data_IF_930634449208
#
_entry.id   IF_930634449208
#
_cell.length_a   1.000
_cell.length_b   1.000
_cell.length_c   1.000
_cell.angle_alpha   90.00
_cell.angle_beta   90.00
_cell.angle_gamma   90.00
#
_symmetry.space_group_name_H-M   'P 1'
#
loop_
_entity.id
_entity.type
_entity.pdbx_description
1 polymer ?
#
# COMPACT_ATOMS: atom_id res chain seq x y z
N UNK A 1 43.42 15.97 -21.61
CA UNK A 1 42.78 14.83 -21.74
C UNK A 1 41.53 14.84 -23.27
N UNK A 2 41.46 13.59 -23.65
CA UNK A 2 40.84 13.78 -24.89
C UNK A 2 39.35 14.64 -25.10
N UNK A 3 38.47 14.40 -23.71
CA UNK A 3 37.71 15.02 -23.32
C UNK A 3 37.41 16.54 -23.81
N UNK A 4 38.83 17.04 -23.30
CA UNK A 4 39.02 18.64 -23.72
C UNK A 4 38.86 19.27 -24.74
N UNK A 5 39.56 18.36 -25.95
CA UNK A 5 39.66 18.75 -27.27
C UNK A 5 38.55 18.46 -27.70
N UNK A 6 37.42 17.45 -27.82
CA UNK A 6 36.16 17.29 -28.22
C UNK A 6 35.19 18.38 -27.19
N UNK A 7 35.23 18.92 -26.23
CA UNK A 7 34.73 19.63 -25.59
C UNK A 7 35.01 20.96 -26.07
N UNK A 8 36.06 22.08 -26.62
CA UNK A 8 36.39 22.31 -27.36
C UNK A 8 36.31 22.67 -29.07
N UNK A 9 36.19 21.71 -29.22
CA UNK A 9 35.78 21.38 -31.20
C UNK A 9 34.17 21.75 -30.91
N UNK A 10 33.60 21.51 -30.07
CA UNK A 10 32.24 21.24 -30.04
C UNK A 10 31.05 19.71 -30.17
N UNK A 11 32.39 19.09 -30.03
CA UNK A 11 32.00 17.50 -30.36
C UNK A 11 31.40 16.74 -28.87
N UNK A 12 30.12 17.24 -28.96
CA UNK A 12 29.61 17.30 -27.49
C UNK A 12 29.27 15.89 -27.15
N UNK A 13 28.66 14.97 -27.67
CA UNK A 13 28.77 13.38 -27.99
C UNK A 13 30.12 13.02 -27.86
N UNK A 14 30.92 12.91 -28.33
CA UNK A 14 32.21 12.30 -28.06
C UNK A 14 32.94 12.59 -26.68
N UNK A 15 32.49 13.94 -26.23
CA UNK A 15 33.59 14.37 -25.14
C UNK A 15 32.35 13.67 -24.05
N UNK A 16 31.22 13.50 -24.25
CA UNK A 16 30.89 12.69 -22.78
C UNK A 16 30.86 11.70 -22.77
N UNK A 17 31.39 10.36 -24.02
CA UNK A 17 31.36 9.27 -24.46
C UNK A 17 33.01 9.27 -23.75
N UNK A 18 33.93 10.07 -23.96
CA UNK A 18 35.36 9.55 -23.16
C UNK A 18 34.87 9.98 -21.93
N UNK A 19 34.28 10.76 -21.15
CA UNK A 19 33.75 11.04 -20.00
C UNK A 19 33.22 9.48 -19.24
N UNK A 20 32.65 9.29 -19.68
CA UNK A 20 31.60 8.05 -19.40
C UNK A 20 32.41 6.46 -19.47
N UNK A 21 32.93 6.53 -20.72
CA UNK A 21 33.86 5.22 -20.40
C UNK A 21 35.49 5.53 -19.35
N UNK A 22 35.93 6.88 -19.39
CA UNK A 22 36.77 6.93 -18.08
C UNK A 22 36.53 7.02 -16.99
N UNK A 23 35.28 7.43 -16.47
CA UNK A 23 34.70 7.27 -15.39
C UNK A 23 34.65 8.54 -14.73
N UNK A 24 34.71 9.42 -15.57
CA UNK A 24 34.99 10.90 -15.19
C UNK A 24 33.36 11.82 -15.26
N UNK A 25 32.69 11.19 -14.45
CA UNK A 25 31.23 11.23 -14.52
C UNK A 25 31.02 12.71 -14.28
N UNK A 26 31.73 12.99 -13.02
CA UNK A 26 32.04 14.69 -12.68
C UNK A 26 32.65 15.42 -13.94
N UNK A 27 33.71 15.11 -14.58
CA UNK A 27 33.81 16.12 -15.43
C UNK A 27 32.97 15.80 -16.68
N UNK A 28 32.17 15.05 -16.78
CA UNK A 28 31.23 15.25 -17.86
C UNK A 28 30.09 16.05 -17.51
N UNK A 29 29.22 15.74 -16.18
CA UNK A 29 28.31 16.86 -15.38
C UNK A 29 28.84 18.44 -15.64
N UNK A 30 30.23 18.62 -15.43
CA UNK A 30 30.63 19.99 -15.85
C UNK A 30 30.72 20.84 -17.18
N UNK A 31 30.74 19.69 -18.03
CA UNK A 31 30.79 20.37 -19.41
C UNK A 31 29.69 20.67 -19.78
N UNK A 32 28.86 19.09 -19.85
CA UNK A 32 27.24 20.17 -19.56
C UNK A 32 26.40 21.20 -19.20
N UNK A 33 27.44 21.49 -17.45
CA UNK A 33 26.77 22.66 -17.28
C UNK A 33 27.14 24.34 -17.66
N UNK A 34 28.52 23.90 -18.45
CA UNK A 34 29.43 24.95 -19.48
C UNK A 34 28.51 25.32 -20.31
N UNK A 35 27.79 24.17 -21.08
CA UNK A 35 27.51 24.14 -22.52
C UNK A 35 25.77 24.90 -22.42
N UNK A 36 25.12 24.34 -20.98
CA UNK A 36 24.06 24.93 -20.66
C UNK A 36 24.14 26.85 -20.49
N UNK A 37 24.84 27.22 -19.83
CA UNK A 37 25.36 28.30 -19.49
C UNK A 37 25.84 29.39 -20.95
N UNK A 38 26.45 28.70 -22.10
CA UNK A 38 26.67 29.50 -22.90
C UNK A 38 25.45 29.35 -24.43
N UNK A 39 24.61 28.13 -23.74
CA UNK A 39 23.34 28.72 -24.90
C UNK A 39 22.07 29.70 -24.16
N UNK A 40 22.14 30.08 -22.62
CA UNK A 40 21.47 30.90 -22.46
C UNK A 40 22.32 31.86 -22.60
N UNK A 41 23.67 32.12 -23.41
CA UNK A 41 24.11 33.21 -23.87
C UNK A 41 24.61 33.62 -25.13
N UNK A 42 23.96 32.36 -26.12
CA UNK A 42 23.92 32.58 -27.12
C UNK A 42 22.95 31.40 -27.66
N UNK A 43 21.70 32.00 -27.70
CA UNK A 43 20.65 31.16 -28.20
C UNK A 43 20.81 30.17 -30.03
N UNK A 44 22.24 30.71 -30.25
CA UNK A 44 22.29 30.06 -32.23
C UNK A 44 23.36 29.35 -31.54
N UNK A 45 23.84 29.13 -30.55
CA UNK A 45 25.23 28.50 -30.28
C UNK A 45 25.03 27.04 -30.95
N UNK A 46 24.29 26.23 -30.09
CA UNK A 46 24.07 25.15 -30.69
C UNK A 46 22.40 24.54 -30.91
N UNK A 47 21.85 23.95 -31.12
CA UNK A 47 20.64 23.22 -31.41
C UNK A 47 20.27 22.62 -29.94
N UNK A 48 19.60 23.45 -29.79
CA UNK A 48 19.21 23.51 -27.87
C UNK A 48 18.25 21.63 -28.16
N UNK A 49 17.70 21.56 -29.13
CA UNK A 49 16.95 19.79 -28.99
C UNK A 49 18.22 18.73 -28.96
N UNK A 50 19.43 19.08 -29.99
CA UNK A 50 20.27 18.40 -29.72
C UNK A 50 21.03 17.87 -28.36
N UNK A 51 21.61 19.24 -27.84
CA UNK A 51 22.27 19.28 -26.43
C UNK A 51 21.06 18.53 -25.33
N UNK A 52 19.73 18.64 -25.71
CA UNK A 52 19.06 17.83 -24.67
C UNK A 52 19.33 16.34 -24.47
N UNK A 53 19.40 16.29 -25.91
CA UNK A 53 18.74 14.67 -26.47
C UNK A 53 20.39 13.79 -26.09
N UNK A 54 21.73 14.87 -25.93
CA UNK A 54 23.01 14.77 -25.73
C UNK A 54 23.11 14.44 -24.18
N UNK A 55 22.58 15.60 -23.44
CA UNK A 55 22.84 15.34 -22.02
C UNK A 55 21.86 13.87 -21.55
N UNK A 56 20.73 13.52 -21.78
CA UNK A 56 19.55 12.64 -21.28
C UNK A 56 20.16 11.32 -21.53
N UNK A 57 21.07 10.94 -22.92
CA UNK A 57 21.79 9.94 -22.69
C UNK A 57 22.70 9.62 -22.37
N UNK A 58 23.31 11.16 -21.99
CA UNK A 58 24.65 10.82 -20.76
C UNK A 58 24.34 10.33 -19.68
N UNK A 59 23.40 11.27 -19.34
CA UNK A 59 22.59 10.76 -17.60
C UNK A 59 22.20 9.42 -17.52
N UNK A 60 21.37 8.62 -18.49
CA UNK A 60 20.88 7.53 -18.67
C UNK A 60 22.29 6.38 -18.80
N UNK A 61 23.51 6.61 -19.43
CA UNK A 61 24.73 6.13 -19.70
C UNK A 61 25.10 5.65 -18.33
N UNK A 62 25.41 6.88 -17.41
CA UNK A 62 26.32 7.39 -16.34
C UNK A 62 24.95 6.50 -15.15
N UNK A 63 23.89 6.07 -15.32
CA UNK A 63 23.18 5.62 -14.33
C UNK A 63 22.90 4.09 -14.57
N UNK A 64 23.55 4.01 -16.06
CA UNK A 64 23.50 2.30 -16.37
C UNK A 64 24.76 1.80 -15.99
N UNK A 65 26.13 2.54 -15.91
CA UNK A 65 27.35 2.31 -15.46
C UNK A 65 27.13 1.89 -13.87
N UNK A 66 26.54 2.73 -13.16
CA UNK A 66 26.32 2.24 -11.55
C UNK A 66 25.38 1.25 -11.62
N UNK A 67 24.51 1.09 -12.10
CA UNK A 67 23.81 -0.14 -12.09
C UNK A 67 24.65 -1.48 -12.24
N UNK A 68 25.19 -1.57 -13.45
CA UNK A 68 26.00 -2.83 -13.53
C UNK A 68 27.27 -2.98 -12.19
N UNK A 69 27.73 -1.77 -11.73
CA UNK A 69 28.48 -1.78 -9.99
C UNK A 69 27.45 -1.95 -8.87
N UNK A 70 26.01 -2.30 -9.05
CA UNK A 70 25.06 -2.28 -8.04
C UNK A 70 25.68 -1.15 -7.04
N UNK A 71 25.89 0.34 -7.16
CA UNK A 71 25.57 1.72 -6.57
C UNK A 71 24.45 2.30 -6.95
N UNK A 72 23.20 1.66 -6.23
CA UNK A 72 22.02 1.99 -6.80
C UNK A 72 22.06 3.26 -6.14
N UNK A 73 22.56 3.63 -4.57
CA UNK A 73 23.07 5.61 -4.62
C UNK A 73 23.37 6.07 -5.47
N UNK A 74 24.40 5.71 -6.22
CA UNK A 74 25.24 6.53 -7.23
C UNK A 74 24.25 6.70 -8.57
N UNK A 75 23.69 5.66 -9.00
CA UNK A 75 22.60 5.72 -9.99
C UNK A 75 21.33 6.12 -9.65
N UNK A 76 20.89 6.47 -8.67
CA UNK A 76 19.96 7.36 -8.31
C UNK A 76 19.81 8.52 -8.74
N UNK A 77 21.03 9.23 -8.27
CA UNK A 77 21.68 10.71 -8.48
C UNK A 77 21.63 11.09 -9.68
N UNK A 78 22.02 10.56 -10.60
CA UNK A 78 21.99 10.41 -12.21
C UNK A 78 19.94 10.53 -12.24
N UNK A 79 19.44 9.39 -12.23
CA UNK A 79 18.11 9.35 -12.66
C UNK A 79 17.07 10.61 -12.13
N UNK A 80 17.76 10.85 -10.69
CA UNK A 80 16.66 12.26 -10.42
C UNK A 80 16.84 13.84 -11.14
N UNK A 81 18.46 13.44 -12.47
CA UNK A 81 18.37 14.67 -12.77
C UNK A 81 17.78 14.39 -14.53
N UNK A 82 17.39 13.40 -14.54
CA UNK A 82 16.06 13.17 -15.72
C UNK A 82 15.54 14.09 -16.03
N UNK A 83 15.57 14.54 -17.66
CA UNK A 83 14.32 15.51 -17.81
C UNK A 83 13.11 15.70 -17.73
N UNK A 84 12.62 14.25 -17.25
CA UNK A 84 11.19 14.22 -17.19
C UNK A 84 10.72 13.59 -16.31
N UNK A 85 9.75 12.84 -16.04
CA UNK A 85 9.35 12.03 -14.62
C UNK A 85 8.75 10.61 -15.66
N UNK A 86 8.54 10.66 -16.35
CA UNK A 86 8.43 9.85 -17.86
C UNK A 86 9.59 9.52 -18.39
N UNK A 87 10.87 9.75 -18.19
CA UNK A 87 12.04 8.99 -18.89
C UNK A 87 12.03 8.43 -17.35
N UNK A 88 12.24 8.61 -16.11
CA UNK A 88 12.87 8.15 -14.91
C UNK A 88 11.93 6.94 -14.26
N UNK A 89 10.80 7.23 -14.93
CA UNK A 89 10.05 5.72 -14.55
C UNK A 89 10.20 4.52 -15.65
N UNK A 90 10.20 5.16 -17.40
CA UNK A 90 9.85 4.38 -17.84
C UNK A 90 12.21 3.54 -18.16
N UNK A 91 12.77 3.74 -17.30
CA UNK A 91 14.28 3.47 -17.16
C UNK A 91 14.44 2.57 -16.21
N UNK A 92 13.50 2.77 -15.09
CA UNK A 92 14.01 2.06 -13.51
C UNK A 92 12.87 0.82 -13.46
N UNK A 93 11.75 1.07 -14.05
CA UNK A 93 10.92 -0.08 -14.69
C UNK A 93 11.66 -0.72 -16.03
N UNK A 94 12.45 -0.23 -16.78
CA UNK A 94 13.39 -1.19 -18.08
C UNK A 94 14.07 -2.02 -17.32
N UNK A 95 14.72 -1.42 -16.17
CA UNK A 95 15.73 -2.34 -15.00
C UNK A 95 14.74 -3.48 -14.10
N UNK A 96 13.56 -3.09 -13.89
CA UNK A 96 12.85 -3.72 -12.93
C UNK A 96 12.90 -3.35 -11.54
N UNK A 97 13.50 -2.04 -11.33
CA UNK A 97 13.56 -1.39 -10.02
C UNK A 97 12.58 -1.22 -9.31
N UNK A 98 11.64 -1.79 -8.40
CA UNK A 98 10.20 -0.98 -7.90
C UNK A 98 10.52 -0.49 -6.81
N UNK A 99 11.51 -0.83 -5.86
CA UNK A 99 11.51 0.30 -4.90
C UNK A 99 12.89 1.54 -5.06
N UNK A 100 13.43 1.18 -6.04
CA UNK A 100 13.51 3.02 -6.58
C UNK A 100 12.95 3.54 -7.05
N UNK A 101 11.79 3.08 -7.68
CA UNK A 101 10.85 3.69 -8.38
C UNK A 101 9.57 4.37 -7.28
N UNK A 102 9.56 3.35 -6.48
CA UNK A 102 8.65 4.12 -5.38
C UNK A 102 9.13 5.26 -4.93
N UNK A 103 10.83 5.03 -3.89
CA UNK A 103 11.09 6.43 -3.93
C UNK A 103 10.65 7.63 -4.24
N UNK A 104 11.01 7.41 -5.75
CA UNK A 104 10.94 8.47 -6.55
C UNK A 104 9.72 9.26 -6.64
N UNK A 105 8.71 8.25 -6.59
CA UNK A 105 7.15 8.59 -6.53
C UNK A 105 7.00 9.72 -5.30
N UNK A 106 7.78 8.90 -4.60
CA UNK A 106 7.41 9.44 -2.82
C UNK A 106 7.89 10.99 -2.80
N UNK A 107 8.97 11.16 -3.09
CA UNK A 107 10.20 12.18 -3.53
C UNK A 107 8.83 13.27 -4.20
N UNK A 108 8.71 12.89 -4.91
CA UNK A 108 8.08 13.75 -6.17
C UNK A 108 6.22 13.90 -5.81
N UNK A 109 5.94 13.55 -4.69
CA UNK A 109 4.40 13.56 -4.13
C UNK A 109 3.15 12.63 -4.38
N UNK A 110 3.83 11.75 -5.58
CA UNK A 110 2.91 10.96 -6.42
C UNK A 110 2.48 9.59 -5.63
N UNK A 111 2.05 9.81 -4.37
CA UNK A 111 1.62 8.52 -3.51
C UNK A 111 0.39 7.92 -4.34
N UNK A 112 -0.87 8.45 -5.06
CA UNK A 112 -1.74 7.72 -6.03
C UNK A 112 -0.48 6.58 -6.72
N UNK A 113 -0.01 6.93 -7.57
CA UNK A 113 0.85 6.23 -8.21
C UNK A 113 1.80 5.33 -7.39
N UNK A 114 2.41 5.62 -6.42
CA UNK A 114 3.28 5.23 -5.58
C UNK A 114 2.26 3.91 -4.94
N UNK A 115 0.91 4.03 -4.83
CA UNK A 115 0.34 3.01 -4.33
C UNK A 115 -0.07 2.39 -5.12
N UNK A 116 -0.23 2.72 -6.30
CA UNK A 116 -1.53 1.60 -7.26
C UNK A 116 -0.43 0.82 -7.92
N UNK A 117 0.72 1.30 -8.20
CA UNK A 117 1.31 0.90 -9.48
C UNK A 117 2.53 0.33 -9.06
N UNK A 118 3.22 0.44 -7.97
CA UNK A 118 4.23 0.14 -7.13
C UNK A 118 4.29 -0.82 -5.96
N UNK A 119 3.30 -0.41 -5.00
CA UNK A 119 3.27 -0.70 -3.56
C UNK A 119 2.30 -2.22 -4.14
N UNK A 120 0.76 -1.96 -4.36
CA UNK A 120 -0.02 -3.15 -4.90
C UNK A 120 0.54 -3.98 -5.71
N UNK A 121 1.60 -3.79 -6.42
CA UNK A 121 1.77 -4.91 -7.76
C UNK A 121 3.21 -5.52 -7.20
N UNK A 122 3.44 -5.36 -5.42
CA UNK A 122 4.72 -5.93 -5.01
C UNK A 122 3.69 -6.86 -3.54
N UNK A 123 2.83 -6.45 -3.74
CA UNK A 123 1.78 -7.10 -2.81
C UNK A 123 2.17 -6.61 -0.74
N UNK A 124 2.69 -5.28 -1.06
CA UNK A 124 3.19 -4.49 -0.02
C UNK A 124 1.57 -3.87 0.44
N UNK A 125 0.35 -5.04 1.32
CA UNK A 125 -0.78 -4.55 1.55
C UNK A 125 -0.17 -3.00 2.40
N UNK A 126 0.16 -2.88 3.20
CA UNK A 126 0.58 -1.90 4.38
C UNK A 126 1.41 -0.71 4.13
N UNK A 127 1.97 -0.87 3.12
CA UNK A 127 2.77 0.08 2.62
C UNK A 127 2.09 0.61 1.44
N UNK A 128 1.13 -0.17 0.82
CA UNK A 128 -0.03 0.81 -0.17
C UNK A 128 -0.99 1.26 0.92
N UNK A 129 -1.48 0.83 1.60
CA UNK A 129 -2.32 1.96 2.56
C UNK A 129 -1.58 3.05 2.85
N UNK A 130 -0.18 3.50 3.73
CA UNK A 130 0.19 4.48 4.22
C UNK A 130 0.27 5.14 2.43
N UNK A 131 0.51 4.66 1.99
CA UNK A 131 0.42 5.72 0.60
C UNK A 131 -0.90 6.45 -0.36
N UNK A 132 -1.66 5.56 0.26
CA UNK A 132 -3.26 5.68 0.19
C UNK A 132 -3.68 7.26 1.14
N UNK A 133 -3.04 6.57 2.62
CA UNK A 133 -3.30 7.85 3.44
C UNK A 133 -2.99 9.08 3.37
N UNK A 134 -1.43 8.69 2.79
CA UNK A 134 -0.88 10.11 2.18
C UNK A 134 -1.40 10.90 0.76
N UNK A 135 -1.84 9.99 0.16
CA UNK A 135 -2.80 10.56 -0.93
C UNK A 135 -4.14 11.30 -0.74
N UNK A 136 -4.51 10.68 0.39
CA UNK A 136 -6.12 11.17 1.19
C UNK A 136 -6.97 9.88 0.90
N UNK A 137 -6.50 9.14 0.66
CA UNK A 137 -7.79 8.38 -0.20
C UNK A 137 -7.84 7.26 1.49
N UNK A 138 -8.58 8.14 2.69
CA UNK A 138 -8.50 7.68 3.93
C UNK A 138 -9.57 6.48 4.01
N UNK A 139 -10.57 6.75 2.78
CA UNK A 139 -11.66 5.12 3.24
C UNK A 139 -10.71 3.82 2.38
N UNK A 140 -9.80 3.58 1.39
CA UNK A 140 -9.12 2.57 0.79
C UNK A 140 -7.91 2.51 1.81
N UNK A 141 -7.29 3.36 2.36
CA UNK A 141 -6.55 3.20 3.33
C UNK A 141 -7.06 2.42 4.44
N UNK A 142 -8.01 3.00 5.14
CA UNK A 142 -8.44 2.02 6.17
C UNK A 142 -9.05 0.95 5.91
N UNK A 143 -9.87 0.41 4.16
CA UNK A 143 -10.17 -1.24 4.67
C UNK A 143 -9.26 -2.12 3.74
N UNK A 144 -7.79 -1.67 3.20
CA UNK A 144 -6.85 -2.45 3.04
C UNK A 144 -6.10 -3.15 5.08
N UNK A 145 -6.16 -1.96 5.45
CA UNK A 145 -5.18 -2.36 7.13
C UNK A 145 -6.17 -2.93 7.72
N UNK A 146 -7.85 -2.94 7.47
CA UNK A 146 -8.57 -3.35 8.33
C UNK A 146 -8.71 -5.03 7.72
N UNK A 147 -8.39 -5.24 6.46
CA UNK A 147 -8.63 -6.42 5.92
C UNK A 147 -7.31 -7.13 5.82
N UNK A 148 -6.36 -6.08 5.76
CA UNK A 148 -4.85 -7.62 6.79
C UNK A 148 -4.75 -7.44 7.74
N UNK A 149 -5.51 -6.95 8.61
CA UNK A 149 -5.60 -7.59 9.99
C UNK A 149 -6.60 -8.73 10.20
N UNK A 150 -8.18 -8.57 9.42
CA UNK A 150 -8.45 -9.30 9.61
C UNK A 150 -8.12 -10.86 9.02
N UNK A 151 -7.90 -10.84 7.65
CA UNK A 151 -7.02 -12.03 6.75
C UNK A 151 -5.73 -12.80 7.77
N UNK A 152 -5.14 -12.05 8.65
CA UNK A 152 -4.43 -12.14 9.37
C UNK A 152 -4.43 -12.41 10.83
N UNK A 153 -5.52 -12.41 10.85
CA UNK A 153 -6.00 -13.00 12.14
C UNK A 153 -6.58 -14.61 11.98
N UNK A 154 -7.40 -14.99 11.15
CA UNK A 154 -8.03 -15.87 10.20
C UNK A 154 -6.74 -16.92 10.04
N UNK A 155 -5.46 -16.52 9.03
CA UNK A 155 -4.89 -17.23 8.38
C UNK A 155 -3.45 -17.14 9.24
N UNK A 156 -2.98 -16.55 10.02
CA UNK A 156 -2.10 -16.76 11.13
C UNK A 156 -1.28 -18.07 11.61
N UNK A 157 0.21 -18.63 11.14
CA UNK A 157 0.76 -19.93 11.32
C UNK A 157 0.18 -20.48 12.38
N UNK A 158 -0.57 -21.93 11.64
CA UNK A 158 -1.13 -23.19 12.40
C UNK A 158 -2.75 -22.80 12.89
N UNK A 159 -3.21 -21.56 12.38
CA UNK A 159 -4.63 -21.38 12.30
C UNK A 159 -5.48 -22.12 11.64
N UNK A 160 -6.75 -22.75 12.14
CA UNK A 160 -7.99 -23.49 11.12
C UNK A 160 -8.77 -22.38 11.22
N UNK A 161 -8.73 -21.40 10.76
CA UNK A 161 -9.54 -20.20 10.69
C UNK A 161 -10.23 -19.58 11.36
N UNK A 162 -10.30 -20.32 12.93
CA UNK A 162 -11.48 -20.27 13.87
C UNK A 162 -10.26 -20.45 15.05
N UNK A 163 -10.67 -19.57 16.43
CA UNK A 163 -11.14 -18.25 16.26
C UNK A 163 -9.91 -17.48 15.90
N UNK A 164 -10.76 -16.16 15.53
CA UNK A 164 -9.92 -14.80 15.03
C UNK A 164 -9.01 -14.93 16.28
N UNK A 165 -7.53 -15.25 15.57
CA UNK A 165 -6.14 -15.06 16.33
C UNK A 165 -5.75 -13.68 16.83
N UNK A 166 -4.81 -13.70 17.68
CA UNK A 166 -4.80 -12.45 18.43
C UNK A 166 -3.08 -12.28 17.83
N UNK A 167 -2.37 -10.96 17.33
CA UNK A 167 -1.33 -11.04 16.62
C UNK A 167 -0.56 -9.76 17.46
N UNK A 168 0.90 -9.86 17.47
CA UNK A 168 1.34 -8.70 18.36
C UNK A 168 1.17 -7.65 17.91
N UNK A 169 1.39 -7.49 16.18
CA UNK A 169 1.11 -6.10 15.66
C UNK A 169 -0.27 -5.38 15.88
N UNK A 170 -1.41 -6.61 16.14
CA UNK A 170 -2.79 -5.98 15.47
C UNK A 170 -3.43 -4.84 16.53
N UNK A 171 -3.49 -4.90 17.55
CA UNK A 171 -4.20 -3.41 17.96
C UNK A 171 -3.00 -2.32 17.35
N UNK A 172 -1.67 -2.25 17.44
CA UNK A 172 -1.03 -1.28 16.52
C UNK A 172 -1.80 -0.88 15.02
N UNK A 173 -1.99 -1.59 14.21
CA UNK A 173 -2.57 -1.71 12.91
C UNK A 173 -3.91 -1.29 12.68
N UNK A 174 -4.86 -1.77 13.87
CA UNK A 174 -6.30 -1.46 14.01
C UNK A 174 -6.40 0.21 14.43
N UNK A 175 -5.48 0.37 15.58
CA UNK A 175 -5.43 2.25 15.75
C UNK A 175 -4.63 2.93 14.69
N UNK A 176 -4.29 2.71 13.69
CA UNK A 176 -3.97 3.02 12.79
C UNK A 176 -5.03 3.14 11.71
N UNK A 177 -5.24 2.49 11.25
CA UNK A 177 -6.76 1.75 10.34
C UNK A 177 -8.00 3.04 10.88
N UNK A 178 -8.39 3.26 12.36
CA UNK A 178 -8.93 4.30 13.13
C UNK A 178 -8.64 5.69 12.97
N UNK A 179 -7.52 5.75 12.78
CA UNK A 179 -6.63 7.30 12.40
C UNK A 179 -7.18 7.90 10.82
N UNK A 180 -7.36 6.51 10.35
CA UNK A 180 -7.56 6.96 8.48
C UNK A 180 -9.21 6.70 8.97
N UNK A 181 -9.87 6.53 9.51
CA UNK A 181 -11.62 6.64 9.44
C UNK A 181 -12.12 7.82 10.37
N UNK A 182 -11.02 7.99 11.45
CA UNK A 182 -11.80 9.47 11.65
C UNK A 182 -11.38 10.85 10.45
N UNK A 183 -10.80 10.61 9.50
CA UNK A 183 -10.01 11.80 8.60
C UNK A 183 -11.57 11.65 7.58
N UNK A 184 -11.61 10.07 7.16
CA UNK A 184 -12.99 10.14 6.11
C UNK A 184 -14.21 11.05 6.76
N UNK A 185 -14.68 10.55 7.82
CA UNK A 185 -15.76 11.00 8.63
C UNK A 185 -16.06 11.03 10.13
N UNK A 186 -16.50 11.17 11.14
CA UNK A 186 -17.30 11.27 12.41
C UNK A 186 -18.02 10.05 12.33
N UNK A 187 -18.91 9.89 12.01
CA UNK A 187 -19.89 8.55 11.57
C UNK A 187 -19.31 7.68 11.09
N UNK A 188 -18.46 7.41 10.06
CA UNK A 188 -17.79 6.42 9.40
C UNK A 188 -16.59 5.62 11.21
N UNK A 189 -15.88 6.83 12.09
CA UNK A 189 -14.89 6.32 13.02
C UNK A 189 -15.82 5.63 14.02
N UNK A 190 -17.66 5.73 14.30
CA UNK A 190 -18.50 5.52 15.30
C UNK A 190 -18.13 3.68 14.81
N UNK A 191 -18.38 3.57 13.01
CA UNK A 191 -18.37 2.41 12.71
C UNK A 191 -17.58 1.73 12.66
N UNK A 192 -16.64 2.42 12.34
CA UNK A 192 -15.44 1.73 12.13
C UNK A 192 -14.61 1.01 13.81
N UNK A 193 -15.00 2.30 14.39
CA UNK A 193 -14.72 1.34 16.19
C UNK A 193 -15.29 0.51 16.61
N UNK A 194 -16.51 0.18 16.44
CA UNK A 194 -17.55 -1.29 16.45
C UNK A 194 -16.96 -2.06 15.77
N UNK A 195 -16.32 -2.38 14.55
CA UNK A 195 -15.83 -3.05 13.98
C UNK A 195 -14.86 -3.85 14.38
N UNK A 196 -13.75 -3.10 15.27
CA UNK A 196 -12.32 -2.83 15.44
C UNK A 196 -12.89 -3.68 17.30
N UNK A 197 -13.85 -3.17 17.79
CA UNK A 197 -14.23 -3.88 19.35
C UNK A 197 -14.97 -5.44 19.10
N UNK A 198 -15.47 -5.80 18.09
CA UNK A 198 -15.65 -6.73 17.57
C UNK A 198 -14.77 -7.78 17.44
N UNK A 199 -13.42 -7.53 16.49
CA UNK A 199 -12.33 -7.62 16.24
C UNK A 199 -11.31 -8.22 17.39
N UNK A 200 -11.71 -7.29 18.70
CA UNK A 200 -10.62 -7.16 19.84
C UNK A 200 -11.38 -8.01 20.77
N UNK A 201 -12.55 -8.43 21.28
CA UNK A 201 -12.98 -8.43 22.33
C UNK A 201 -14.35 -9.27 22.07
N UNK A 202 -14.85 -10.05 23.24
CA UNK A 202 -15.75 -11.01 23.15
C UNK A 202 -16.90 -9.77 23.77
N UNK A 203 -17.82 -9.24 23.11
CA UNK A 203 -19.13 -8.51 23.35
C UNK A 203 -20.10 -9.63 23.80
N UNK A 204 -20.99 -8.97 24.72
CA UNK A 204 -22.52 -9.77 25.27
C UNK A 204 -23.04 -10.23 24.22
N UNK A 205 -23.47 -11.34 24.24
CA UNK A 205 -24.39 -12.01 22.66
C UNK A 205 -25.27 -11.25 21.98
N UNK A 206 -26.33 -9.96 23.62
CA UNK A 206 -27.12 -9.00 23.24
C UNK A 206 -26.57 -7.81 22.16
N UNK A 207 -25.26 -7.66 22.37
CA UNK A 207 -24.88 -6.31 21.68
C UNK A 207 -24.19 -6.87 20.46
N UNK A 208 -23.44 -7.90 19.93
CA UNK A 208 -23.21 -8.68 19.12
C UNK A 208 -24.71 -8.98 18.10
N UNK A 209 -25.74 -9.24 18.83
CA UNK A 209 -27.40 -9.00 17.69
C UNK A 209 -27.76 -8.06 17.37
N UNK A 210 -27.33 -6.72 18.19
CA UNK A 210 -28.01 -5.27 17.75
C UNK A 210 -26.86 -4.70 16.63
N UNK A 211 -25.40 -5.54 16.86
CA UNK A 211 -24.70 -5.18 15.95
C UNK A 211 -24.48 -5.51 14.65
N UNK A 212 -25.13 -7.00 14.47
CA UNK A 212 -25.73 -7.76 13.18
C UNK A 212 -27.02 -7.22 12.52
N UNK A 213 -28.19 -6.85 13.22
CA UNK A 213 -29.34 -5.98 13.14
C UNK A 213 -29.16 -4.93 11.99
N UNK A 214 -27.97 -4.18 12.80
CA UNK A 214 -27.77 -3.01 12.45
C UNK A 214 -26.99 -2.97 10.95
N UNK A 215 -25.83 -4.13 11.13
CA UNK A 215 -25.18 -4.77 9.68
C UNK A 215 -26.70 -4.74 8.47
N UNK A 216 -26.79 -5.68 8.94
CA UNK A 216 -28.20 -6.22 7.67
C UNK A 216 -29.23 -4.93 7.36
N UNK A 217 -29.53 -3.65 8.03
CA UNK A 217 -29.96 -2.72 7.73
C UNK A 217 -29.36 -2.05 6.83
N UNK A 218 -27.84 -2.01 7.22
CA UNK A 218 -27.03 -1.22 6.54
C UNK A 218 -26.07 -2.05 4.85
N UNK A 219 -26.88 -3.17 4.46
CA UNK A 219 -26.11 -3.96 3.91
C UNK A 219 -24.48 -4.57 3.82
N UNK A 220 -24.25 -4.24 5.19
CA UNK A 220 -23.07 -4.44 5.72
C UNK A 220 -22.53 -6.22 5.47
N UNK A 221 -22.34 -6.80 4.46
CA UNK A 221 -21.99 -8.11 4.34
C UNK A 221 -20.86 -8.49 5.18
N UNK A 222 -19.90 -7.86 5.31
CA UNK A 222 -18.59 -8.10 6.04
C UNK A 222 -18.86 -7.81 7.35
N UNK A 223 -20.15 -6.46 7.97
CA UNK A 223 -20.52 -6.75 9.50
C UNK A 223 -21.26 -8.01 10.08
N UNK A 224 -21.53 -8.56 8.50
CA UNK A 224 -22.88 -9.36 8.72
C UNK A 224 -21.83 -11.03 9.85
N UNK A 225 -21.34 -11.54 8.64
CA UNK A 225 -20.29 -12.19 8.76
C UNK A 225 -19.42 -12.33 10.40
N UNK A 226 -18.83 -10.89 10.54
CA UNK A 226 -18.55 -11.04 11.49
C UNK A 226 -19.13 -10.99 12.93
N UNK A 227 -20.45 -10.11 13.15
CA UNK A 227 -21.10 -10.72 14.28
C UNK A 227 -21.43 -12.26 14.41
N UNK A 228 -22.18 -13.10 12.96
CA UNK A 228 -22.31 -14.00 13.17
C UNK A 228 -21.10 -15.18 13.63
N UNK A 229 -19.67 -14.95 13.34
CA UNK A 229 -18.80 -15.06 13.71
C UNK A 229 -18.38 -15.02 15.22
N UNK A 230 -18.36 -13.93 15.69
CA UNK A 230 -18.69 -13.47 17.51
C UNK A 230 -19.44 -14.19 18.12
N UNK A 231 -21.11 -14.26 17.56
CA UNK A 231 -22.32 -15.49 17.95
C UNK A 231 -21.44 -16.52 18.15
N UNK A 232 -21.21 -17.37 16.91
CA UNK A 232 -20.20 -18.79 16.97
C UNK A 232 -19.39 -19.12 17.85
N UNK A 233 -18.19 -18.15 18.10
CA UNK A 233 -17.25 -18.39 19.39
C UNK A 233 -17.94 -18.01 20.31
N UNK A 234 -18.78 -17.31 20.70
CA UNK A 234 -19.30 -17.09 22.21
C UNK A 234 -20.29 -18.31 22.73
N UNK A 235 -21.11 -18.97 21.49
CA UNK A 235 -21.78 -20.13 21.95
C UNK A 235 -20.89 -21.32 21.88
N UNK A 236 -19.91 -21.40 21.06
CA UNK A 236 -18.70 -22.41 21.24
C UNK A 236 -18.42 -22.51 22.52
N UNK A 237 -17.96 -21.32 23.57
CA UNK A 237 -17.48 -21.37 24.46
C UNK A 237 -18.22 -21.78 25.60
N UNK A 238 -19.86 -21.83 25.57
CA UNK A 238 -20.25 -22.17 26.73
C UNK A 238 -21.00 -23.86 26.67
N UNK A 239 -20.79 -24.09 27.60
CA UNK A 239 -20.90 -25.32 28.18
C UNK A 239 -22.27 -25.95 27.67
N UNK A 240 -22.23 -27.04 26.94
CA UNK A 240 -23.72 -28.28 25.78
C UNK A 240 -24.59 -27.82 27.44
N UNK A 241 -24.49 -28.12 28.50
CA UNK A 241 -25.48 -28.06 29.58
C UNK A 241 -26.14 -26.77 29.94
N UNK A 242 -25.62 -25.64 29.35
CA UNK A 242 -26.37 -24.26 29.24
C UNK A 242 -27.41 -24.15 28.31
N UNK A 243 -27.79 -25.34 27.20
CA UNK A 243 -28.34 -25.07 26.18
C UNK A 243 -29.59 -25.51 26.60
N UNK A 244 -30.68 -25.32 26.89
CA UNK A 244 -32.05 -25.57 26.93
C UNK A 244 -32.89 -25.88 25.75
N UNK A 245 -32.63 -27.44 25.54
CA UNK A 245 -34.05 -27.92 24.08
C UNK A 245 -35.20 -27.81 24.86
N UNK A 246 -36.22 -26.68 23.84
CA UNK A 246 -37.69 -26.51 23.68
C UNK A 246 -38.42 -26.88 22.47
N UNK A 247 -39.08 -28.03 23.21
CA UNK A 247 -39.35 -28.77 22.33
C UNK A 247 -40.73 -28.28 21.24
N UNK A 248 -41.30 -26.99 21.78
CA UNK A 248 -42.16 -25.53 20.46
C UNK A 248 -41.43 -24.56 20.75
N UNK A 249 -41.22 -24.66 19.15
CA UNK A 249 -40.51 -24.01 18.25
C UNK A 249 -41.21 -22.95 17.37
N UNK A 250 -42.60 -22.50 17.61
CA UNK A 250 -43.68 -22.11 17.22
C UNK A 250 -43.52 -20.30 16.65
N UNK A 251 -42.94 -19.85 18.25
CA UNK A 251 -43.19 -18.40 18.79
C UNK A 251 -42.08 -17.37 19.32
N UNK A 252 -41.09 -18.47 18.80
CA UNK A 252 -39.90 -17.19 19.14
C UNK A 252 -38.66 -16.88 18.15
N UNK A 253 -38.39 -15.41 17.40
CA UNK A 253 -38.04 -15.02 16.58
C UNK A 253 -36.32 -15.74 16.85
N UNK A 254 -35.76 -16.65 15.56
CA UNK A 254 -34.05 -17.06 15.74
C UNK A 254 -33.18 -16.67 16.12
N UNK A 255 -33.40 -14.84 16.04
CA UNK A 255 -32.48 -14.17 17.13
C UNK A 255 -33.15 -14.15 18.67
N UNK A 256 -34.15 -14.56 19.22
CA UNK A 256 -34.59 -14.20 20.63
C UNK A 256 -34.05 -15.92 21.08
N UNK A 257 -33.97 -16.67 20.24
CA UNK A 257 -33.86 -18.04 20.63
C UNK A 257 -32.12 -18.12 20.74
N UNK A 258 -31.34 -17.84 19.70
CA UNK A 258 -29.76 -17.39 19.87
C UNK A 258 -29.16 -16.59 21.35
N UNK A 259 -30.48 -15.89 21.43
CA UNK A 259 -30.28 -14.68 23.09
C UNK A 259 -29.85 -15.42 23.99
N UNK A 260 -31.04 -16.33 24.00
CA UNK A 260 -31.88 -17.54 25.21
C UNK A 260 -30.62 -18.66 25.15
N UNK A 261 -29.97 -18.98 24.42
CA UNK A 261 -28.87 -20.02 24.48
C UNK A 261 -30.54 -21.42 24.08
N UNK A 262 -31.17 -21.27 23.37
CA UNK A 262 -32.59 -22.09 23.52
C UNK A 262 -32.20 -22.35 21.77
N UNK A 263 -31.18 -23.33 21.87
CA UNK A 263 -30.75 -23.67 19.89
C UNK A 263 -30.41 -25.21 20.14
N UNK A 264 -30.78 -25.99 19.66
CA UNK A 264 -30.24 -26.95 18.95
C UNK A 264 -29.04 -27.25 18.21
N UNK A 265 -27.88 -28.38 18.65
CA UNK A 265 -26.80 -28.12 17.88
C UNK A 265 -27.12 -28.28 16.10
N UNK A 266 -28.45 -28.76 16.17
CA UNK A 266 -29.35 -29.18 14.35
C UNK A 266 -30.30 -27.28 14.17
N UNK A 267 -30.15 -27.06 15.05
CA UNK A 267 -30.82 -25.36 14.86
C UNK A 267 -29.66 -24.35 14.55
N UNK A 268 -28.81 -24.70 15.48
CA UNK A 268 -27.49 -23.92 14.90
C UNK A 268 -27.03 -24.07 13.70
N UNK A 269 -27.07 -25.36 13.22
CA UNK A 269 -26.47 -25.46 11.95
C UNK A 269 -27.87 -25.19 11.08
N UNK A 270 -28.90 -25.36 10.68
CA UNK A 270 -30.13 -24.83 10.24
C UNK A 270 -30.16 -23.42 10.12
N UNK A 271 -29.68 -22.41 11.17
CA UNK A 271 -30.08 -21.01 11.16
C UNK A 271 -28.71 -20.19 9.87
N UNK A 272 -27.71 -21.11 10.11
CA UNK A 272 -26.72 -20.70 9.59
C UNK A 272 -25.66 -20.97 8.17
N UNK A 273 -27.15 -22.13 7.52
CA UNK A 273 -26.61 -22.91 6.10
C UNK A 273 -27.41 -21.66 5.59
#
# INVERSE_FOLDING_TARGET
MAAQVYARGSFFSDCLNVCAKGGLLDTGSHYIQCWKQNERADPGWANSHDLYAIEQKFMENCALNYFDKNDYRSMMKFVRAFHSIDLKRGFLQSLNLPDELLELEEESGNFMEAAVNIAKTMGDILREADLLGKAGEFLDAYELVFFYVFAKSLWSGGSKAWPLKQFTQKAGLLGKALTFAKEVSSSFYELASTKVELSNKHDNIFEIVNQLKSSRIHSSIRGEILCLWELLDSHFRLNSSKYVWQDSMFDVSVEGMIMKNQLSVETLFCCWC
#
